data_IF_281865089288
#
_entry.id   IF_281865089288
#
_cell.length_a   1.000
_cell.length_b   1.000
_cell.length_c   1.000
_cell.angle_alpha   90.00
_cell.angle_beta   90.00
_cell.angle_gamma   90.00
#
_symmetry.space_group_name_H-M   'P 1'
#
loop_
_entity.id
_entity.type
_entity.pdbx_description
1 polymer ?
#
# COMPACT_ATOMS: atom_id res chain seq x y z
N UNK A 1 -5.73 7.80 -10.25
CA UNK A 1 -4.71 6.46 -9.93
C UNK A 1 -3.47 7.16 -10.38
N UNK A 2 -2.81 7.61 -11.33
CA UNK A 2 -1.34 7.81 -11.19
C UNK A 2 -0.54 8.79 -10.45
N UNK A 3 -1.47 9.81 -9.77
CA UNK A 3 -1.09 10.72 -8.71
C UNK A 3 -0.72 10.09 -7.41
N UNK A 4 -1.70 9.26 -7.21
CA UNK A 4 -1.66 8.27 -5.79
C UNK A 4 -0.08 7.74 -6.01
N UNK A 5 0.36 6.71 -6.90
CA UNK A 5 0.98 6.05 -7.41
C UNK A 5 2.36 6.63 -7.42
N UNK A 6 2.29 7.88 -7.69
CA UNK A 6 3.76 9.02 -7.57
C UNK A 6 3.92 9.47 -6.52
N UNK A 7 2.43 9.93 -5.44
CA UNK A 7 2.78 10.02 -4.04
C UNK A 7 3.21 9.06 -3.09
N UNK A 8 2.90 8.04 -3.36
CA UNK A 8 3.65 6.76 -2.53
C UNK A 8 4.97 6.08 -3.12
N UNK A 9 5.75 6.41 -4.01
CA UNK A 9 7.19 6.70 -4.79
C UNK A 9 7.42 7.34 -3.82
N UNK A 10 7.28 8.76 -3.54
CA UNK A 10 8.07 9.87 -3.22
C UNK A 10 7.74 9.32 -1.40
N UNK A 11 6.93 9.08 -0.69
CA UNK A 11 6.89 8.84 0.30
C UNK A 11 8.05 7.54 0.66
N UNK A 12 8.40 6.24 -0.41
CA UNK A 12 9.01 5.53 -0.29
C UNK A 12 10.65 6.02 -0.43
N UNK A 13 10.61 6.65 -1.40
CA UNK A 13 12.13 7.34 -1.58
C UNK A 13 12.47 8.29 -0.63
N UNK A 14 11.28 9.08 0.28
CA UNK A 14 12.30 10.20 0.92
C UNK A 14 12.33 8.96 2.35
N UNK A 15 12.00 8.09 2.61
CA UNK A 15 12.18 6.88 3.65
C UNK A 15 13.41 6.06 3.33
N UNK A 16 13.40 5.88 2.15
CA UNK A 16 14.99 5.18 1.80
C UNK A 16 15.53 5.57 0.68
N UNK A 17 16.56 6.68 0.65
CA UNK A 17 17.94 6.50 -0.10
C UNK A 17 17.80 5.90 -1.42
N UNK A 18 17.89 4.90 -0.88
CA UNK A 18 18.55 3.79 -1.81
C UNK A 18 17.18 3.64 -3.15
N UNK A 19 16.06 3.84 -2.69
CA UNK A 19 14.91 3.75 -3.71
C UNK A 19 15.08 5.07 -4.35
N UNK A 20 15.19 4.55 -6.26
CA UNK A 20 14.94 6.05 -6.94
C UNK A 20 13.25 6.29 -7.08
N UNK A 21 13.07 7.55 -6.93
CA UNK A 21 11.16 7.74 -6.92
C UNK A 21 10.44 7.27 -8.01
N UNK A 22 11.41 7.68 -9.45
CA UNK A 22 10.88 7.08 -10.74
C UNK A 22 10.90 6.10 -11.21
N UNK A 23 11.85 4.85 -11.06
CA UNK A 23 11.74 3.77 -10.71
C UNK A 23 10.63 3.07 -9.83
N UNK A 24 10.51 3.36 -8.61
CA UNK A 24 9.23 2.73 -8.03
C UNK A 24 7.96 3.25 -8.82
N UNK A 25 8.00 4.05 -9.27
CA UNK A 25 6.66 4.70 -9.87
C UNK A 25 6.58 3.88 -10.79
N UNK A 26 7.82 3.60 -11.67
CA UNK A 26 7.33 2.54 -13.09
C UNK A 26 7.27 1.37 -12.53
N UNK A 27 7.86 0.69 -11.50
CA UNK A 27 7.07 -0.65 -10.99
C UNK A 27 6.01 -0.74 -10.26
N UNK A 28 5.43 0.22 -9.79
CA UNK A 28 4.17 0.17 -9.41
C UNK A 28 3.65 0.29 -10.82
N UNK A 29 3.22 1.26 -11.52
CA UNK A 29 2.57 1.00 -12.99
C UNK A 29 2.59 0.03 -13.68
N UNK A 30 3.85 -0.98 -13.55
CA UNK A 30 3.68 -2.00 -14.70
C UNK A 30 3.07 -3.18 -14.16
N UNK A 31 3.01 -3.02 -12.72
CA UNK A 31 1.85 -4.23 -11.75
C UNK A 31 0.70 -3.91 -12.18
N UNK A 32 0.25 -2.50 -11.99
CA UNK A 32 -1.12 -1.87 -12.59
C UNK A 32 -1.64 -2.71 -13.67
N UNK A 33 -0.86 -2.30 -14.25
CA UNK A 33 -1.05 -2.66 -15.79
C UNK A 33 -1.29 -4.35 -16.08
N UNK A 34 -0.46 -5.11 -15.20
CA UNK A 34 -1.18 -6.37 -15.31
C UNK A 34 -2.80 -6.55 -14.73
N UNK A 35 -3.25 -5.81 -14.20
CA UNK A 35 -4.72 -6.40 -13.35
C UNK A 35 -4.75 -4.89 -12.01
N UNK A 36 -5.52 -4.24 -11.47
CA UNK A 36 -5.84 -3.23 -10.47
C UNK A 36 -5.70 -4.02 -9.00
N UNK A 37 -4.61 -3.30 -8.31
CA UNK A 37 -4.60 -3.81 -7.12
C UNK A 37 -5.99 -3.55 -6.52
N UNK A 38 -6.93 -2.74 -6.26
CA UNK A 38 -7.66 -2.66 -5.69
C UNK A 38 -8.67 -3.60 -5.43
N UNK A 39 -8.98 -3.73 -3.68
CA UNK A 39 -10.03 -4.46 -3.34
C UNK A 39 -11.45 -4.14 -3.24
N UNK A 40 -12.26 -4.73 -2.34
CA UNK A 40 -13.81 -3.76 -2.08
C UNK A 40 -13.73 -2.79 -1.07
N UNK A 41 -14.88 -1.62 -1.48
CA UNK A 41 -14.93 -1.10 -0.32
C UNK A 41 -14.08 0.20 -0.26
N UNK A 42 -13.31 0.44 -0.96
CA UNK A 42 -12.72 1.91 -1.31
C UNK A 42 -11.41 1.48 -0.89
N UNK A 43 -10.36 0.31 -0.89
CA UNK A 43 -8.95 -0.01 -0.47
C UNK A 43 -8.33 -0.50 -1.75
N UNK A 44 -7.32 -0.15 -1.90
CA UNK A 44 -5.94 -0.84 -2.82
C UNK A 44 -4.98 -1.67 -2.18
N UNK A 45 -4.30 -2.10 -2.52
CA UNK A 45 -3.07 -3.06 -2.12
C UNK A 45 -2.29 -2.58 -3.46
N UNK A 46 -1.24 -1.28 -3.71
CA UNK A 46 -0.47 -1.53 -4.70
C UNK A 46 0.92 -2.13 -4.25
N UNK A 47 1.18 -3.27 -5.02
CA UNK A 47 2.25 -3.62 -4.53
C UNK A 47 3.29 -3.91 -6.12
N UNK A 48 4.84 -3.98 -5.25
CA UNK A 48 5.99 -4.56 -6.80
C UNK A 48 6.75 -4.92 -6.20
N UNK A 49 7.64 -5.40 -7.00
CA UNK A 49 8.95 -6.09 -6.63
C UNK A 49 9.82 -5.07 -7.18
N UNK A 50 11.13 -5.09 -6.42
CA UNK A 50 12.24 -4.34 -6.54
C UNK A 50 13.81 -4.03 -6.77
N UNK A 51 14.13 -4.18 -7.40
CA UNK A 51 15.85 -4.82 -7.67
C UNK A 51 16.40 -3.62 -6.28
N UNK A 52 16.45 -2.50 -6.41
CA UNK A 52 16.92 -1.73 -5.05
C UNK A 52 16.48 -1.99 -3.58
N UNK A 53 15.46 -2.68 -3.79
CA UNK A 53 14.82 -2.97 -2.43
C UNK A 53 15.87 -3.95 -1.46
N UNK A 54 15.86 -3.76 -0.05
CA UNK A 54 16.52 -4.38 0.73
C UNK A 54 15.88 -5.43 1.39
N UNK A 55 14.87 -5.10 2.05
CA UNK A 55 14.01 -5.37 2.46
C UNK A 55 12.16 -4.82 2.34
N UNK A 56 11.30 -5.60 2.96
CA UNK A 56 10.16 -5.21 2.60
C UNK A 56 9.89 -4.01 3.39
N UNK A 57 9.45 -3.20 2.54
CA UNK A 57 8.07 -1.66 2.87
C UNK A 57 7.22 -1.38 2.55
N UNK A 58 6.19 -0.93 3.54
CA UNK A 58 5.02 -0.44 3.12
C UNK A 58 5.01 1.22 3.62
N UNK A 59 3.77 1.41 3.07
CA UNK A 59 3.41 3.06 3.21
C UNK A 59 1.69 2.71 2.84
N UNK A 60 1.13 3.46 4.31
CA UNK A 60 -0.38 3.79 3.91
C UNK A 60 -0.31 5.00 3.16
N UNK A 61 -1.55 5.60 2.39
CA UNK A 61 -1.82 6.59 1.98
C UNK A 61 -3.60 6.35 1.87
N UNK A 62 -3.95 7.90 3.06
CA UNK A 62 -5.39 7.88 2.93
C UNK A 62 -6.00 9.56 2.31
N UNK A 63 -7.12 8.97 1.59
CA UNK A 63 -7.25 10.37 0.71
C UNK A 63 -8.65 11.27 0.82
N UNK A 64 -8.80 12.43 1.18
CA UNK A 64 -9.84 12.80 1.76
C UNK A 64 -11.45 12.40 0.37
N UNK A 65 -10.74 12.76 -0.87
CA UNK A 65 -11.74 12.38 -1.96
C UNK A 65 -11.08 10.73 -2.31
N UNK A 66 -12.03 10.00 -2.16
CA UNK A 66 -11.68 8.93 -3.34
C UNK A 66 -11.47 8.52 -4.52
N UNK A 67 -10.58 8.21 -5.66
CA UNK A 67 -10.06 7.94 -6.60
C UNK A 67 -10.43 7.00 -7.33
N UNK A 68 -10.61 6.76 -8.88
CA UNK A 68 -11.02 5.79 -9.63
C UNK A 68 -9.50 5.10 -9.88
N UNK A 69 -9.77 3.23 -9.30
CA UNK A 69 -8.39 2.61 -9.24
C UNK A 69 -8.83 1.09 -10.16
N UNK A 70 -10.01 1.56 -10.81
CA UNK A 70 -10.41 0.43 -11.74
C UNK A 70 -10.65 -0.62 -10.43
N UNK A 71 -11.70 -0.59 -9.49
CA UNK A 71 -12.18 -1.74 -8.55
C UNK A 71 -13.16 -2.39 -9.59
N UNK A 72 -13.13 -3.41 -8.88
CA UNK A 72 -13.95 -4.25 -9.70
C UNK A 72 -15.72 -4.10 -9.18
N UNK A 73 -16.04 -3.49 -7.78
CA UNK A 73 -17.12 -3.10 -7.02
C UNK A 73 -17.61 -1.34 -7.76
N UNK A 74 -16.60 -0.87 -8.74
CA UNK A 74 -16.87 0.11 -9.48
C UNK A 74 -16.95 1.38 -7.91
N UNK A 75 -16.33 1.33 -7.40
CA UNK A 75 -16.50 2.15 -6.17
C UNK A 75 -15.02 3.08 -6.17
N UNK A 76 -15.11 4.32 -5.51
CA UNK A 76 -13.63 5.09 -5.40
C UNK A 76 -13.17 4.44 -4.30
N UNK A 77 -11.75 4.46 -4.60
CA UNK A 77 -10.61 3.77 -3.57
C UNK A 77 -10.06 4.92 -2.65
N UNK A 78 -10.20 5.52 -1.68
CA UNK A 78 -9.62 6.54 -0.59
C UNK A 78 -8.51 6.08 0.63
N UNK A 79 -8.03 4.63 0.38
CA UNK A 79 -7.26 3.81 1.48
C UNK A 79 -6.16 3.57 0.45
N UNK A 80 -5.20 3.66 0.76
CA UNK A 80 -3.88 3.02 0.01
C UNK A 80 -2.85 2.28 1.13
N UNK A 81 -2.65 0.77 0.56
CA UNK A 81 -1.57 -0.14 1.50
C UNK A 81 -1.21 -0.37 0.42
N UNK A 82 0.49 0.28 0.12
CA UNK A 82 1.25 -0.02 -0.61
C UNK A 82 2.39 -0.85 0.00
N UNK A 83 3.25 -2.15 -0.87
CA UNK A 83 4.61 -3.01 -0.59
C UNK A 83 4.98 -2.66 -1.36
N UNK A 84 6.46 -2.96 -1.16
CA UNK A 84 7.19 -2.84 -2.18
C UNK A 84 8.48 -4.08 -1.24
N UNK A 85 8.54 -4.95 -2.01
CA UNK A 85 9.51 -6.02 -1.09
C UNK A 85 10.81 -6.42 -2.58
N UNK A 86 11.90 -6.84 -1.92
CA UNK A 86 12.89 -7.63 -2.75
C UNK A 86 12.71 -8.33 -3.65
N UNK A 87 13.51 -7.92 -5.34
CA UNK A 87 12.55 -8.64 -6.27
C UNK A 87 12.93 -9.98 -6.17
N UNK A 88 13.92 -10.30 -5.40
CA UNK A 88 13.81 -12.11 -4.93
C UNK A 88 12.92 -13.08 -3.92
N UNK A 89 12.41 -11.92 -3.57
CA UNK A 89 11.23 -12.47 -2.41
C UNK A 89 9.84 -13.37 -3.50
N UNK A 90 9.99 -14.23 -2.59
CA UNK A 90 8.73 -15.14 -3.25
C UNK A 90 7.34 -15.51 -2.08
N UNK A 91 7.72 -16.54 -0.94
CA UNK A 91 6.94 -16.65 -0.30
C UNK A 91 6.71 -15.76 0.69
N UNK A 92 7.82 -15.31 1.48
CA UNK A 92 7.50 -14.07 1.72
C UNK A 92 6.88 -12.64 1.62
N UNK A 93 6.95 -11.90 0.56
CA UNK A 93 5.99 -11.75 -0.11
C UNK A 93 4.45 -11.99 -0.44
N UNK A 94 4.08 -13.09 -0.45
CA UNK A 94 2.75 -14.13 -0.78
C UNK A 94 2.23 -13.60 0.96
N UNK A 95 3.41 -13.67 1.73
CA UNK A 95 2.53 -13.94 2.77
C UNK A 95 2.10 -12.46 3.81
N UNK A 96 2.74 -11.69 3.35
CA UNK A 96 2.75 -10.17 3.77
C UNK A 96 1.46 -9.91 3.01
N UNK A 97 1.62 -10.13 1.71
CA UNK A 97 -0.05 -9.44 1.29
C UNK A 97 -1.11 -10.12 2.04
N UNK A 98 -0.86 -11.54 2.12
CA UNK A 98 -2.25 -12.01 2.48
C UNK A 98 -2.63 -11.64 4.06
N UNK A 99 -1.49 -10.95 4.96
CA UNK A 99 -1.81 -10.21 6.20
C UNK A 99 -2.76 -8.77 5.76
N UNK A 100 -1.88 -8.33 4.82
CA UNK A 100 -2.45 -7.02 4.80
C UNK A 100 -3.85 -6.94 4.52
N UNK A 101 -4.71 -7.91 3.40
CA UNK A 101 -5.50 -8.53 3.18
C UNK A 101 -6.27 -8.55 4.43
N UNK A 102 -6.11 -9.11 5.35
CA UNK A 102 -6.81 -9.88 6.63
C UNK A 102 -7.16 -8.64 7.23
N UNK A 103 -6.46 -7.72 7.49
CA UNK A 103 -6.34 -6.72 8.02
C UNK A 103 -7.36 -5.56 7.46
N UNK A 104 -7.32 -5.49 5.87
CA UNK A 104 -8.01 -4.32 5.50
C UNK A 104 -9.52 -5.14 5.38
N UNK A 105 -9.64 -6.61 6.02
CA UNK A 105 -10.86 -7.33 5.43
C UNK A 105 -12.11 -6.69 6.51
N UNK A 106 -11.61 -6.16 7.98
CA UNK A 106 -12.12 -5.72 9.06
C UNK A 106 -12.25 -3.82 8.63
N UNK A 107 -14.07 -4.09 8.36
CA UNK A 107 -14.32 -2.37 8.50
C UNK A 107 -13.62 -1.98 9.30
N UNK A 108 -14.10 -2.29 10.69
CA UNK A 108 -13.52 -1.29 11.80
C UNK A 108 -12.14 -0.92 12.31
N UNK A 109 -11.29 -1.61 11.82
CA UNK A 109 -9.57 -0.94 10.89
C UNK A 109 -9.50 -0.25 10.28
N UNK A 110 -10.03 -0.34 9.24
CA UNK A 110 -10.40 0.29 8.28
C UNK A 110 -10.80 2.25 8.42
N UNK A 111 -11.86 1.95 9.16
CA UNK A 111 -12.36 3.40 9.99
C UNK A 111 -11.59 3.86 10.26
N UNK A 112 -10.68 3.19 11.84
CA UNK A 112 -9.51 3.29 12.06
C UNK A 112 -8.51 4.35 11.51
N UNK A 113 -8.02 3.19 10.42
CA UNK A 113 -7.17 3.71 9.87
C UNK A 113 -7.53 5.21 8.71
N UNK A 114 -8.32 5.30 8.32
CA UNK A 114 -9.37 6.36 7.93
C UNK A 114 -9.01 7.86 8.92
N UNK A 115 -9.31 7.57 10.05
CA UNK A 115 -9.43 8.69 10.67
C UNK A 115 -7.84 8.73 11.33
N UNK A 116 -7.18 8.24 11.95
CA UNK A 116 -5.81 8.17 12.09
C UNK A 116 -5.48 9.88 11.45
N UNK A 117 -4.96 10.99 12.26
CA UNK A 117 -4.50 12.53 11.84
C UNK A 117 -3.18 12.54 11.65
N UNK A 118 -2.41 11.78 12.24
CA UNK A 118 -0.73 11.58 12.20
C UNK A 118 -0.42 10.11 11.38
N UNK A 119 0.91 10.14 11.10
CA UNK A 119 1.64 9.23 10.87
C UNK A 119 2.29 8.20 12.41
N UNK A 120 2.11 9.09 13.45
CA UNK A 120 2.59 8.16 14.56
C UNK A 120 1.33 7.41 15.08
N UNK A 121 0.14 8.02 14.97
CA UNK A 121 -1.30 7.44 15.26
C UNK A 121 -1.11 6.16 14.48
N UNK A 122 -1.32 6.23 13.02
CA UNK A 122 -1.06 5.06 12.47
C UNK A 122 -0.29 4.11 13.04
N UNK A 123 1.11 4.37 12.62
CA UNK A 123 1.97 3.35 13.46
C UNK A 123 2.25 2.78 14.37
N UNK A 124 1.43 3.27 15.56
CA UNK A 124 0.98 3.03 16.77
C UNK A 124 -0.25 1.79 16.67
N UNK A 125 -0.91 1.89 15.80
CA UNK A 125 -2.50 1.57 15.68
C UNK A 125 -1.83 0.27 15.60
N UNK A 126 -1.32 -0.04 13.98
CA UNK A 126 -0.42 -1.18 13.37
C UNK A 126 0.38 -2.11 14.51
N UNK A 127 1.41 -1.42 15.29
CA UNK A 127 2.42 -1.68 16.18
C UNK A 127 1.18 -2.97 17.17
N UNK A 128 0.10 -2.39 17.73
CA UNK A 128 -0.71 -2.93 18.51
C UNK A 128 -1.57 -4.04 17.66
N UNK A 129 -1.94 -4.01 16.33
CA UNK A 129 -2.32 -4.99 15.83
C UNK A 129 -1.70 -6.28 15.94
N UNK A 130 -0.02 -6.09 15.23
CA UNK A 130 0.93 -7.12 15.16
C UNK A 130 0.88 -7.72 16.62
N UNK A 131 1.05 -7.10 17.61
CA UNK A 131 1.34 -7.80 19.07
C UNK A 131 0.11 -8.78 19.22
N UNK A 132 -1.44 -8.36 18.41
CA UNK A 132 -2.23 -9.27 18.65
C UNK A 132 -2.47 -10.70 17.80
N UNK A 133 -1.23 -10.31 16.94
CA UNK A 133 -1.64 -11.61 15.78
C UNK A 133 -0.86 -12.46 16.23
#
# INVERSE_FOLDING_TARGET
KKKSLQTLSCLFAENDKNLDQDLVFDAFTSREKLGSTALENGIAIPHCRFSGCTQAQSAILTLDNGIDFDARDGKPVDLLWALIVPEESTDEHLAILALMAKILSQESLCQKIRQAKDANSLKNMLTQLDLND
#
